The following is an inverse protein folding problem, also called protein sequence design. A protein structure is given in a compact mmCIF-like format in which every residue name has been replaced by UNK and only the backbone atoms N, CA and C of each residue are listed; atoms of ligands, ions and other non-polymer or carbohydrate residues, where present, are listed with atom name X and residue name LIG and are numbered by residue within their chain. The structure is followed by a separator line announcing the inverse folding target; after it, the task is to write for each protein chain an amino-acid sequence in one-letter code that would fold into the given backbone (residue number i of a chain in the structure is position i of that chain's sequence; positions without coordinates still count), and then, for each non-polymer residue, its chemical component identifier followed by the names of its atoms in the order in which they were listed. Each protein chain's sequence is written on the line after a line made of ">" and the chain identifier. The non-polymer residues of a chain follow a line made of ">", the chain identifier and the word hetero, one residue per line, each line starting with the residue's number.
data_IF_241958844723
#
_entry.id   IF_241958844723
#
_cell.length_a   1.000
_cell.length_b   1.000
_cell.length_c   1.000
_cell.angle_alpha   90.00
_cell.angle_beta   90.00
_cell.angle_gamma   90.00
#
_symmetry.space_group_name_H-M   'P 1'
#
loop_
_entity.id
_entity.type
_entity.pdbx_description
1 polymer ?
#
# COMPACT_ATOMS: atom_id res chain seq x y z
N UNK A 1 25.62 53.60 22.23
CA UNK A 1 26.23 53.05 21.13
C UNK A 1 26.44 51.55 21.16
N UNK A 2 25.21 50.81 20.77
CA UNK A 2 24.92 49.16 20.96
C UNK A 2 25.65 48.89 19.18
N UNK A 3 26.59 47.98 18.73
CA UNK A 3 26.85 47.32 17.66
C UNK A 3 25.77 46.51 17.16
N UNK A 4 25.86 46.38 15.59
CA UNK A 4 24.28 45.79 14.78
C UNK A 4 24.97 44.02 14.87
N UNK A 5 23.58 43.33 15.00
CA UNK A 5 23.01 42.43 14.75
C UNK A 5 23.39 41.79 12.81
N UNK A 6 24.41 41.09 12.70
CA UNK A 6 24.42 40.78 11.67
C UNK A 6 24.12 39.20 11.36
N UNK A 7 22.65 39.44 11.01
CA UNK A 7 21.59 38.17 10.53
C UNK A 7 22.30 37.61 8.88
N UNK A 8 23.52 37.09 9.04
CA UNK A 8 23.59 36.09 8.14
C UNK A 8 22.77 35.00 7.76
N UNK A 9 21.67 35.45 7.20
CA UNK A 9 20.69 34.26 6.54
C UNK A 9 21.25 33.02 6.10
N UNK A 10 21.72 31.95 6.54
CA UNK A 10 22.13 30.62 6.08
C UNK A 10 20.99 30.30 5.40
N UNK A 11 20.53 30.15 3.54
CA UNK A 11 19.77 29.21 3.12
C UNK A 11 20.45 28.10 3.04
N UNK A 12 19.97 26.77 3.74
CA UNK A 12 19.84 25.54 3.54
C UNK A 12 18.98 24.76 2.30
N UNK A 13 19.61 25.03 1.18
CA UNK A 13 19.04 24.64 -0.20
C UNK A 13 18.90 22.37 0.14
N UNK A 14 17.70 22.45 0.43
CA UNK A 14 17.51 20.67 0.51
C UNK A 14 17.62 19.93 -1.18
N UNK A 15 18.71 19.78 -1.17
CA UNK A 15 19.12 18.85 -2.88
C UNK A 15 18.91 17.26 -2.25
N UNK A 16 17.59 16.87 -2.71
CA UNK A 16 17.78 15.41 -3.14
C UNK A 16 16.93 15.22 -4.21
N UNK A 17 18.51 15.34 -5.17
CA UNK A 17 18.46 14.89 -6.61
C UNK A 17 18.97 13.86 -6.46
N UNK A 18 18.09 12.33 -6.65
CA UNK A 18 18.69 11.28 -6.94
C UNK A 18 18.79 11.06 -8.11
N UNK A 19 19.76 10.89 -8.39
CA UNK A 19 20.52 10.26 -9.71
C UNK A 19 20.57 8.63 -10.09
N UNK A 20 19.43 7.65 -10.35
CA UNK A 20 19.59 6.25 -10.62
C UNK A 20 19.03 5.81 -11.87
N UNK A 21 19.76 4.98 -12.52
CA UNK A 21 19.62 4.37 -13.65
C UNK A 21 18.79 2.65 -13.56
N UNK A 22 18.17 2.79 -14.36
CA UNK A 22 17.05 1.27 -14.23
C UNK A 22 17.59 0.91 -15.45
N UNK A 23 17.85 -0.56 -14.69
CA UNK A 23 18.16 -1.82 -15.67
C UNK A 23 16.66 -2.39 -15.82
N UNK A 24 16.70 -3.25 -17.12
CA UNK A 24 15.37 -3.94 -17.57
C UNK A 24 15.86 -5.15 -18.27
N UNK A 25 15.45 -6.83 -18.10
CA UNK A 25 14.91 -7.54 -18.60
C UNK A 25 13.55 -8.01 -18.99
N UNK A 26 13.61 -8.87 -19.98
CA UNK A 26 12.37 -9.58 -20.78
C UNK A 26 12.37 -11.10 -20.28
N UNK A 27 10.90 -11.24 -19.66
CA UNK A 27 10.33 -12.45 -19.34
C UNK A 27 9.76 -13.63 -20.94
N UNK A 28 10.23 -13.92 -21.31
CA UNK A 28 9.44 -15.02 -22.40
C UNK A 28 8.76 -15.85 -21.59
N UNK A 29 7.28 -15.76 -22.49
CA UNK A 29 6.33 -16.65 -22.89
C UNK A 29 6.16 -17.49 -21.67
N UNK A 30 4.57 -17.72 -21.57
CA UNK A 30 4.25 -18.73 -19.79
C UNK A 30 3.27 -19.72 -20.64
N UNK A 31 4.60 -20.53 -21.04
CA UNK A 31 4.01 -22.06 -20.88
C UNK A 31 4.97 -23.41 -20.87
N UNK A 32 5.77 -23.60 -19.63
CA UNK A 32 6.32 -24.35 -19.47
C UNK A 32 6.55 -24.19 -17.50
N UNK A 33 5.82 -24.26 -16.30
CA UNK A 33 6.20 -24.70 -15.63
C UNK A 33 5.90 -26.05 -15.60
N UNK A 34 7.32 -26.66 -14.56
CA UNK A 34 7.61 -28.01 -14.70
C UNK A 34 9.63 -28.28 -15.80
N UNK A 35 9.97 -28.33 -15.28
CA UNK A 35 11.31 -28.90 -16.18
C UNK A 35 12.34 -27.85 -16.44
N UNK A 36 13.28 -27.21 -15.97
CA UNK A 36 14.20 -26.54 -16.97
C UNK A 36 15.60 -26.66 -15.45
N UNK A 37 16.11 -27.73 -15.23
CA UNK A 37 17.20 -27.99 -14.93
C UNK A 37 18.21 -28.33 -16.17
N UNK A 38 18.53 -27.23 -16.70
CA UNK A 38 19.43 -27.35 -17.66
C UNK A 38 19.19 -25.82 -18.66
N UNK A 39 20.15 -25.01 -18.29
CA UNK A 39 20.79 -24.24 -19.86
C UNK A 39 20.77 -22.56 -19.72
N UNK A 40 21.33 -21.86 -18.81
CA UNK A 40 21.79 -20.89 -18.92
C UNK A 40 23.05 -20.48 -18.11
N UNK A 41 24.00 -20.61 -17.99
CA UNK A 41 25.29 -20.59 -17.72
C UNK A 41 25.42 -19.00 -17.60
N UNK A 42 24.86 -18.58 -16.83
CA UNK A 42 25.48 -17.18 -16.00
C UNK A 42 25.69 -17.32 -14.56
N UNK A 43 27.12 -17.68 -14.43
CA UNK A 43 27.30 -17.66 -12.87
C UNK A 43 26.31 -17.15 -11.69
N UNK A 44 25.95 -17.95 -11.54
CA UNK A 44 24.90 -17.93 -10.14
C UNK A 44 26.08 -17.53 -9.15
N UNK A 45 26.33 -15.98 -8.55
CA UNK A 45 27.22 -15.18 -8.01
C UNK A 45 26.30 -15.52 -6.51
N UNK A 46 27.58 -16.33 -5.96
CA UNK A 46 27.01 -16.77 -4.49
C UNK A 46 26.27 -15.71 -3.59
N UNK A 47 25.18 -15.61 -3.09
CA UNK A 47 24.05 -14.61 -2.59
C UNK A 47 24.91 -14.28 -1.29
N UNK A 48 26.02 -14.73 -0.32
CA UNK A 48 26.87 -14.59 0.57
C UNK A 48 28.01 -13.11 -0.13
N UNK A 49 28.05 -13.72 -1.54
CA UNK A 49 29.38 -12.93 -1.75
C UNK A 49 28.70 -11.45 -2.20
N UNK A 50 27.46 -11.33 -2.80
CA UNK A 50 26.49 -10.44 -3.09
C UNK A 50 26.54 -9.26 -2.58
N UNK A 51 26.07 -9.87 -1.47
CA UNK A 51 25.26 -9.03 -0.06
C UNK A 51 26.92 -8.62 0.80
N UNK A 52 27.74 -9.26 0.72
CA UNK A 52 28.96 -8.48 1.46
C UNK A 52 29.55 -7.60 0.39
N UNK A 53 30.03 -7.55 -1.08
CA UNK A 53 29.62 -6.71 -1.89
C UNK A 53 28.98 -5.54 -1.79
N UNK A 54 27.63 -5.61 -1.50
CA UNK A 54 26.68 -4.62 -1.56
C UNK A 54 27.31 -3.85 -0.32
N UNK A 55 27.35 -4.52 1.14
CA UNK A 55 27.87 -3.60 2.45
C UNK A 55 29.35 -3.00 2.45
N UNK A 56 30.39 -3.47 0.98
CA UNK A 56 31.83 -3.14 1.22
C UNK A 56 31.16 -1.41 0.31
N UNK A 57 30.37 -1.76 -0.47
CA UNK A 57 29.99 -0.89 -1.88
C UNK A 57 29.27 0.47 -0.82
N UNK A 58 29.59 0.35 0.08
CA UNK A 58 28.32 1.73 1.01
C UNK A 58 29.62 2.58 1.59
N UNK A 59 29.80 3.53 1.36
CA UNK A 59 30.73 4.90 1.58
C UNK A 59 30.03 5.36 2.80
N UNK A 60 29.12 5.52 3.48
CA UNK A 60 28.38 5.92 4.58
C UNK A 60 28.63 4.91 5.96
N UNK A 61 29.66 4.07 5.63
CA UNK A 61 30.24 3.05 6.87
C UNK A 61 31.81 2.68 6.69
N UNK A 62 32.57 3.53 7.40
CA UNK A 62 34.20 3.46 7.24
C UNK A 62 34.39 2.33 7.97
N UNK A 63 33.84 1.66 9.18
CA UNK A 63 34.61 0.86 10.22
C UNK A 63 34.08 -0.69 9.79
N UNK A 64 35.02 -2.02 9.90
CA UNK A 64 34.41 -3.29 9.98
C UNK A 64 33.46 -3.34 11.12
N UNK A 65 33.60 -2.44 12.05
CA UNK A 65 32.35 -3.47 13.19
C UNK A 65 31.27 -3.10 12.45
N UNK A 66 30.90 -1.60 12.31
CA UNK A 66 29.69 -1.11 11.04
C UNK A 66 29.27 -1.93 10.07
N UNK A 67 30.56 -2.15 9.45
CA UNK A 67 29.94 -2.99 7.95
C UNK A 67 29.08 -4.30 8.66
N UNK A 68 29.55 -5.30 9.92
CA UNK A 68 29.28 -6.23 10.65
C UNK A 68 27.91 -6.04 10.49
N UNK A 69 27.59 -4.65 11.58
CA UNK A 69 26.57 -4.45 12.04
C UNK A 69 25.29 -4.49 11.19
N UNK A 70 25.88 -3.32 10.06
CA UNK A 70 24.93 -3.47 8.64
C UNK A 70 24.81 -4.78 7.91
N UNK A 71 25.56 -5.23 7.69
CA UNK A 71 25.31 -6.85 7.34
C UNK A 71 24.50 -7.45 7.98
N UNK A 72 24.24 -7.73 9.40
CA UNK A 72 23.53 -8.84 10.39
C UNK A 72 22.13 -7.93 10.29
N UNK A 73 22.19 -6.57 10.01
CA UNK A 73 20.48 -6.19 10.26
C UNK A 73 19.97 -6.31 8.71
N UNK A 74 20.86 -6.35 7.69
CA UNK A 74 20.29 -6.38 6.09
C UNK A 74 19.46 -8.05 6.51
N UNK A 75 20.55 -9.25 6.95
CA UNK A 75 20.48 -10.69 7.00
C UNK A 75 19.08 -10.85 7.79
N UNK A 76 19.39 -9.96 9.25
CA UNK A 76 17.76 -9.96 10.02
C UNK A 76 16.03 -9.28 9.24
N UNK A 77 16.44 -8.49 8.21
CA UNK A 77 15.78 -8.53 7.52
C UNK A 77 15.16 -8.75 5.91
N UNK A 78 15.89 -9.66 6.06
CA UNK A 78 15.91 -10.94 4.29
C UNK A 78 15.54 -12.18 5.63
N UNK A 79 15.58 -12.38 6.73
CA UNK A 79 15.25 -13.52 7.53
C UNK A 79 16.36 -14.66 7.32
N UNK A 80 17.46 -14.44 7.30
CA UNK A 80 18.50 -15.11 6.37
C UNK A 80 19.62 -15.13 7.16
N UNK A 81 19.75 -14.63 8.08
CA UNK A 81 20.80 -14.66 9.23
C UNK A 81 20.97 -15.78 9.28
N UNK A 82 20.12 -16.89 10.48
CA UNK A 82 20.82 -18.27 10.45
C UNK A 82 21.16 -18.73 9.38
N UNK A 83 20.62 -18.83 8.31
CA UNK A 83 21.43 -19.87 7.20
C UNK A 83 22.88 -19.08 6.28
N UNK A 84 23.26 -17.89 6.79
CA UNK A 84 24.23 -17.33 6.42
C UNK A 84 25.24 -17.69 7.63
N UNK A 85 24.65 -17.83 8.64
CA UNK A 85 25.85 -18.16 9.70
C UNK A 85 26.18 -19.87 9.47
N UNK A 86 24.89 -20.60 9.28
CA UNK A 86 25.43 -21.70 8.98
C UNK A 86 25.98 -22.06 7.43
N UNK A 87 26.13 -21.39 6.50
CA UNK A 87 26.97 -21.29 5.53
C UNK A 87 28.72 -20.79 5.82
N UNK A 88 28.76 -19.75 6.66
CA UNK A 88 29.68 -19.37 7.16
C UNK A 88 30.76 -20.56 7.75
N UNK A 89 29.95 -21.54 8.57
CA UNK A 89 30.28 -22.53 9.67
C UNK A 89 30.73 -23.89 8.22
N UNK A 90 29.70 -23.82 7.78
CA UNK A 90 30.56 -24.82 6.36
C UNK A 90 32.21 -24.62 6.14
N UNK A 91 32.64 -23.52 6.24
CA UNK A 91 33.80 -23.46 5.85
C UNK A 91 34.87 -23.88 7.20
N UNK A 92 34.81 -25.21 7.59
CA UNK A 92 35.25 -25.77 8.37
C UNK A 92 37.09 -25.97 8.51
N UNK A 93 37.85 -25.66 7.46
CA UNK A 93 38.71 -25.44 7.02
C UNK A 93 39.57 -24.69 7.81
N UNK A 94 39.04 -23.25 6.86
CA UNK A 94 39.24 -21.80 7.78
C UNK A 94 39.09 -21.75 9.51
N UNK A 95 37.57 -22.76 9.71
CA UNK A 95 37.24 -22.25 11.08
C UNK A 95 38.71 -22.98 12.04
N UNK A 96 38.88 -24.44 11.73
CA UNK A 96 40.10 -25.05 12.53
C UNK A 96 41.13 -24.28 12.59
N UNK A 97 41.51 -23.29 11.11
CA UNK A 97 42.84 -22.50 11.30
C UNK A 97 43.08 -21.56 12.49
N UNK A 98 41.81 -20.66 11.94
CA UNK A 98 41.93 -19.88 12.71
C UNK A 98 41.34 -19.12 13.67
N UNK A 99 40.54 -21.01 14.44
CA UNK A 99 40.05 -20.90 16.00
C UNK A 99 40.48 -21.90 16.67
N UNK A 100 40.71 -21.04 17.92
CA UNK A 100 40.98 -22.55 19.33
C UNK A 100 40.14 -23.20 19.30
N UNK A 101 40.96 -24.63 19.86
CA UNK A 101 39.69 -25.49 19.83
C UNK A 101 38.43 -25.51 20.93
N UNK A 102 38.79 -24.69 21.44
CA UNK A 102 37.82 -24.37 22.47
C UNK A 102 36.88 -23.14 22.77
N UNK A 103 37.30 -22.47 21.54
CA UNK A 103 36.17 -21.52 20.87
C UNK A 103 35.01 -21.83 20.58
N UNK A 104 33.78 -20.80 20.89
CA UNK A 104 32.14 -21.26 20.95
C UNK A 104 31.91 -21.62 19.90
N UNK A 105 32.82 -21.21 18.41
CA UNK A 105 32.67 -21.33 17.08
C UNK A 105 32.80 -23.12 16.98
N UNK A 106 33.54 -23.73 17.63
CA UNK A 106 33.81 -24.93 17.78
C UNK A 106 33.61 -26.06 18.69
N UNK A 107 32.39 -25.64 19.65
CA UNK A 107 31.54 -26.66 20.67
C UNK A 107 30.69 -26.83 19.64
N UNK A 108 30.45 -28.15 19.25
CA UNK A 108 28.78 -28.40 18.81
C UNK A 108 27.93 -27.90 19.39
N UNK A 109 27.93 -28.47 20.56
CA UNK A 109 26.44 -28.50 21.63
C UNK A 109 25.95 -26.66 21.88
N UNK A 110 26.97 -25.64 21.80
CA UNK A 110 26.91 -24.27 21.86
C UNK A 110 26.31 -23.69 20.15
N UNK A 111 27.02 -24.20 19.79
CA UNK A 111 26.57 -23.88 18.00
C UNK A 111 25.05 -24.02 18.09
N UNK A 112 24.50 -25.46 17.85
CA UNK A 112 23.39 -25.80 17.84
C UNK A 112 22.20 -25.00 18.53
N UNK A 113 22.73 -24.52 20.00
CA UNK A 113 21.98 -23.77 20.83
C UNK A 113 21.90 -22.19 19.93
N UNK A 114 22.96 -21.82 19.82
CA UNK A 114 23.16 -20.47 18.86
C UNK A 114 22.04 -20.90 17.55
N UNK A 115 22.67 -21.48 16.73
CA UNK A 115 21.59 -21.76 15.43
C UNK A 115 19.90 -21.87 15.74
N UNK A 116 19.76 -22.56 16.96
CA UNK A 116 18.17 -22.81 17.40
C UNK A 116 17.44 -21.45 17.75
N UNK A 117 18.44 -20.37 18.53
CA UNK A 117 17.96 -18.87 18.46
C UNK A 117 18.04 -18.46 17.71
N UNK A 118 19.09 -18.41 16.55
CA UNK A 118 19.03 -17.59 14.94
C UNK A 118 17.98 -17.62 14.13
N UNK A 119 17.33 -19.40 14.51
CA UNK A 119 16.15 -19.68 13.48
C UNK A 119 15.05 -19.42 13.56
N UNK A 120 14.71 -18.81 15.28
CA UNK A 120 13.62 -18.28 15.69
C UNK A 120 13.87 -16.31 15.62
N UNK A 121 14.20 -15.84 15.04
CA UNK A 121 14.69 -14.62 14.88
C UNK A 121 13.84 -14.22 13.02
N UNK A 122 14.14 -15.68 12.46
CA UNK A 122 13.48 -15.48 11.18
C UNK A 122 11.59 -15.61 11.16
N UNK A 123 11.33 -15.73 12.50
CA UNK A 123 9.66 -15.68 12.54
C UNK A 123 9.79 -14.56 13.16
N UNK A 124 10.03 -13.41 12.90
CA UNK A 124 10.11 -11.97 13.23
C UNK A 124 10.33 -11.04 12.11
N UNK A 125 9.45 -10.42 11.60
CA UNK A 125 9.53 -9.13 10.61
C UNK A 125 10.38 -7.98 11.15
N UNK A 126 11.85 -7.96 10.87
CA UNK A 126 12.81 -6.49 11.13
C UNK A 126 12.76 -5.90 10.26
N UNK A 127 12.99 -4.62 10.43
CA UNK A 127 12.86 -3.42 8.54
C UNK A 127 14.19 -2.58 9.87
N UNK A 128 14.83 -3.40 10.06
CA UNK A 128 16.21 -2.37 10.77
C UNK A 128 17.21 -2.28 10.25
N UNK A 129 17.53 -2.63 8.75
CA UNK A 129 18.34 -1.86 7.92
C UNK A 129 17.41 -1.15 7.14
N UNK A 130 16.53 -1.29 6.56
CA UNK A 130 15.79 -0.25 5.52
C UNK A 130 15.66 0.71 6.37
N UNK A 131 15.38 1.17 7.94
CA UNK A 131 15.40 1.91 8.84
C UNK A 131 16.11 3.17 9.19
N UNK A 132 17.15 2.05 9.64
CA UNK A 132 18.50 2.83 9.86
C UNK A 132 19.53 3.05 8.85
N UNK A 133 19.34 2.37 7.92
CA UNK A 133 20.00 2.97 6.71
C UNK A 133 19.84 4.05 5.04
N UNK A 134 18.84 5.00 5.21
CA UNK A 134 18.00 5.22 4.75
C UNK A 134 18.51 6.03 3.17
N UNK A 135 20.28 6.19 3.49
CA UNK A 135 20.59 6.48 2.36
C UNK A 135 21.32 5.74 1.80
N UNK A 136 21.02 4.01 1.67
CA UNK A 136 21.36 2.99 1.07
C UNK A 136 20.95 3.06 -0.37
N UNK A 137 21.51 2.45 -1.54
CA UNK A 137 20.81 2.52 -2.49
C UNK A 137 19.94 1.24 -2.98
N UNK A 138 18.52 1.43 -2.81
CA UNK A 138 17.63 0.18 -2.74
C UNK A 138 17.21 -0.10 -4.12
N UNK A 139 17.60 -0.96 -4.62
CA UNK A 139 17.30 -1.39 -6.21
C UNK A 139 15.56 -2.07 -5.68
N UNK A 140 14.57 -1.39 -6.59
CA UNK A 140 13.23 -1.84 -6.78
C UNK A 140 12.55 -2.71 -8.09
N UNK A 141 12.33 -3.97 -8.18
CA UNK A 141 11.74 -4.30 -9.66
C UNK A 141 10.46 -4.24 -9.69
N UNK A 142 9.51 -3.66 -10.60
CA UNK A 142 8.28 -3.92 -10.42
C UNK A 142 7.45 -4.67 -11.19
N UNK A 143 6.73 -5.23 -11.64
CA UNK A 143 6.04 -6.41 -12.49
C UNK A 143 4.80 -6.52 -12.38
N UNK A 144 4.27 -5.92 -13.34
CA UNK A 144 2.42 -5.88 -14.25
C UNK A 144 2.16 -7.16 -14.56
N UNK A 145 0.80 -7.60 -14.13
CA UNK A 145 0.72 -7.98 -14.91
C UNK A 145 -0.82 -7.76 -15.64
N UNK A 146 -1.04 -8.03 -16.91
CA UNK A 146 -1.93 -6.93 -17.54
C UNK A 146 -2.95 -8.16 -18.17
N UNK A 147 -4.16 -8.03 -18.00
CA UNK A 147 -4.99 -8.99 -18.97
C UNK A 147 -4.82 -9.36 -20.31
N UNK A 148 -4.80 -10.50 -20.99
CA UNK A 148 -4.74 -10.80 -22.35
C UNK A 148 -5.64 -9.79 -22.97
N UNK A 149 -5.80 -9.04 -23.74
CA UNK A 149 -6.97 -8.58 -24.26
C UNK A 149 -6.28 -8.99 -26.25
N UNK A 150 -7.61 -9.58 -27.38
CA UNK A 150 -7.47 -9.85 -28.23
C UNK A 150 -6.95 -8.63 -29.34
N UNK A 151 -7.06 -7.52 -28.76
CA UNK A 151 -5.97 -6.54 -29.40
C UNK A 151 -4.82 -5.52 -28.15
N UNK A 152 -3.67 -5.46 -28.82
CA UNK A 152 -2.71 -5.03 -28.13
C UNK A 152 -3.11 -3.44 -27.54
N UNK A 153 -3.31 -3.39 -26.62
CA UNK A 153 -3.47 -1.92 -25.88
C UNK A 153 -2.45 -1.20 -26.26
N UNK A 154 -2.48 0.15 -26.50
CA UNK A 154 -1.76 1.02 -27.13
C UNK A 154 -1.00 2.67 -25.89
N UNK A 155 -1.44 2.41 -24.91
CA UNK A 155 -1.45 2.98 -24.17
C UNK A 155 -0.01 3.43 -23.07
N UNK A 156 0.72 4.53 -22.63
CA UNK A 156 1.51 4.55 -21.82
C UNK A 156 1.07 4.40 -20.13
N UNK A 157 1.42 3.23 -19.80
CA UNK A 157 1.45 3.33 -18.36
C UNK A 157 2.87 3.97 -17.40
N UNK A 158 2.58 4.22 -16.54
CA UNK A 158 3.37 4.82 -15.67
C UNK A 158 2.99 4.73 -14.16
N UNK A 159 3.78 4.43 -13.16
CA UNK A 159 4.06 4.43 -11.97
C UNK A 159 4.54 5.25 -11.30
N UNK A 160 4.21 5.17 -10.01
CA UNK A 160 4.64 5.72 -9.02
C UNK A 160 4.62 5.31 -7.52
N UNK A 161 6.06 4.52 -7.07
CA UNK A 161 6.07 3.70 -5.76
C UNK A 161 6.50 4.88 -4.53
N UNK A 162 5.57 4.76 -3.64
CA UNK A 162 5.48 5.62 -2.56
C UNK A 162 5.34 4.78 -1.19
N UNK A 163 6.66 5.48 -0.17
CA UNK A 163 6.90 4.54 1.12
C UNK A 163 7.14 5.52 1.98
N UNK A 164 7.45 4.86 3.24
CA UNK A 164 7.66 5.89 4.69
C UNK A 164 8.76 6.41 4.19
N UNK A 165 9.98 6.06 3.51
CA UNK A 165 10.90 6.91 3.52
C UNK A 165 11.33 8.31 2.14
N UNK A 166 9.97 7.94 1.78
CA UNK A 166 10.01 8.99 0.35
C UNK A 166 9.11 7.98 -0.70
N UNK A 167 9.21 8.93 -2.01
CA UNK A 167 8.31 8.85 -3.15
C UNK A 167 9.30 8.07 -4.55
N UNK A 168 9.21 7.81 -5.45
CA UNK A 168 9.88 8.10 -6.38
C UNK A 168 8.87 8.92 -7.60
N UNK A 169 10.07 9.31 -8.68
CA UNK A 169 9.19 10.14 -9.45
C UNK A 169 8.59 9.35 -10.55
N UNK A 170 7.80 9.74 -11.63
CA UNK A 170 7.11 9.08 -12.45
C UNK A 170 7.99 7.89 -13.44
N UNK A 171 7.98 6.67 -12.87
CA UNK A 171 8.33 5.33 -13.72
C UNK A 171 7.31 5.33 -14.78
N UNK A 172 7.95 5.49 -16.24
CA UNK A 172 7.12 5.58 -17.67
C UNK A 172 8.09 3.97 -17.84
N UNK A 173 6.98 3.11 -18.17
CA UNK A 173 7.20 1.84 -18.50
C UNK A 173 7.50 1.24 -19.80
N UNK A 174 8.32 1.23 -20.67
CA UNK A 174 9.08 0.95 -21.81
C UNK A 174 7.93 0.22 -22.54
N UNK A 175 7.46 1.15 -23.73
CA UNK A 175 6.70 0.63 -24.74
C UNK A 175 5.90 -0.53 -23.85
N UNK A 176 3.82 -0.42 -24.04
CA UNK A 176 3.56 0.16 -24.86
C UNK A 176 3.24 1.99 -24.83
N UNK A 177 3.39 3.02 -25.46
CA UNK A 177 3.15 4.31 -25.02
C UNK A 177 1.41 4.91 -26.02
N UNK A 178 0.79 5.81 -25.11
CA UNK A 178 -0.14 6.78 -25.87
C UNK A 178 0.14 7.92 -24.86
N UNK A 179 -0.41 8.98 -25.65
CA UNK A 179 -0.85 10.49 -25.31
C UNK A 179 -2.13 11.11 -25.09
N UNK A 180 -3.52 9.58 -25.58
CA UNK A 180 -4.43 9.52 -25.73
C UNK A 180 -4.79 9.65 -26.97
N UNK A 181 -3.78 9.41 -28.40
CA UNK A 181 -3.69 9.50 -29.80
C UNK A 181 -3.96 7.67 -29.99
N UNK A 182 -4.78 6.91 -29.89
CA UNK A 182 -4.58 5.45 -30.23
C UNK A 182 -6.16 5.00 -30.51
N UNK A 183 -6.22 3.95 -31.23
CA UNK A 183 -7.34 3.35 -31.50
C UNK A 183 -7.99 2.10 -30.51
N UNK A 184 -7.26 1.84 -29.49
CA UNK A 184 -7.77 1.21 -28.01
C UNK A 184 -6.81 1.39 -26.66
N UNK A 185 -7.38 2.04 -25.93
CA UNK A 185 -6.34 2.80 -24.80
C UNK A 185 -6.81 1.83 -23.71
N UNK A 186 -7.70 0.89 -23.48
CA UNK A 186 -8.18 0.06 -22.39
C UNK A 186 -6.77 -1.22 -21.68
N UNK A 187 -6.97 -0.80 -20.98
CA UNK A 187 -5.68 -1.94 -19.98
C UNK A 187 -6.51 -2.22 -19.01
N UNK A 188 -6.38 -3.13 -18.98
CA UNK A 188 -6.76 -4.42 -17.72
C UNK A 188 -5.26 -5.05 -16.66
N UNK A 189 -5.61 -3.96 -15.46
CA UNK A 189 -4.66 -4.55 -14.85
C UNK A 189 -4.77 -5.84 -13.91
N UNK A 190 -4.24 -7.07 -13.92
CA UNK A 190 -4.59 -7.61 -12.77
C UNK A 190 -4.03 -7.64 -11.57
N UNK A 191 -2.71 -7.15 -11.48
CA UNK A 191 -1.63 -6.86 -10.13
C UNK A 191 -0.53 -6.04 -10.71
N UNK A 192 -0.26 -6.21 -9.58
CA UNK A 192 0.99 -5.02 -9.44
C UNK A 192 1.65 -5.84 -8.69
N UNK A 193 3.19 -6.30 -9.20
CA UNK A 193 4.56 -6.91 -7.90
C UNK A 193 5.70 -5.86 -7.73
N UNK A 194 6.11 -5.52 -6.60
CA UNK A 194 6.93 -4.76 -6.40
C UNK A 194 8.00 -5.35 -5.51
N UNK A 195 8.80 -5.45 -5.88
CA UNK A 195 9.98 -6.29 -5.23
C UNK A 195 11.58 -5.56 -4.39
N UNK A 196 11.71 -5.42 -3.52
CA UNK A 196 12.91 -4.87 -3.42
C UNK A 196 14.28 -5.88 -3.27
N UNK A 197 15.46 -6.00 -4.25
CA UNK A 197 15.74 -6.79 -4.51
C UNK A 197 17.38 -6.69 -3.93
N UNK A 198 17.33 -6.23 -2.42
CA UNK A 198 18.03 -6.20 -1.53
C UNK A 198 17.61 -7.14 -0.57
N UNK A 199 16.42 -6.74 -0.12
CA UNK A 199 15.92 -7.31 1.16
C UNK A 199 15.39 -8.29 0.84
N UNK A 200 14.23 -8.75 -0.31
CA UNK A 200 13.45 -9.88 -0.65
C UNK A 200 12.09 -9.24 -0.21
N UNK A 201 11.58 -8.24 0.32
CA UNK A 201 10.57 -7.76 0.14
C UNK A 201 10.04 -7.83 -0.75
N UNK A 202 8.41 -8.66 -0.71
CA UNK A 202 7.81 -8.52 -1.47
C UNK A 202 6.52 -7.74 -1.41
N UNK A 203 6.22 -6.90 -2.42
CA UNK A 203 4.48 -6.21 -1.75
C UNK A 203 3.58 -6.52 -3.60
N UNK A 204 2.64 -6.80 -2.71
CA UNK A 204 1.47 -7.41 -3.78
C UNK A 204 0.34 -6.50 -3.77
N UNK A 205 -0.29 -5.83 -5.15
CA UNK A 205 -1.20 -5.28 -5.26
C UNK A 205 -2.69 -5.93 -6.30
N UNK A 206 -2.91 -6.54 -5.66
CA UNK A 206 -4.47 -6.69 -6.81
C UNK A 206 -5.47 -5.84 -7.30
N UNK A 207 -4.85 -5.60 -8.18
CA UNK A 207 -5.27 -4.07 -8.83
C UNK A 207 -7.06 -3.99 -9.62
N UNK A 208 -7.19 -5.27 -10.24
CA UNK A 208 -8.43 -5.44 -10.58
C UNK A 208 -9.22 -4.50 -11.61
N UNK A 209 -8.45 -3.21 -12.27
CA UNK A 209 -9.07 -2.31 -12.53
C UNK A 209 -8.69 -2.33 -14.17
N UNK A 210 -9.69 -1.68 -14.60
CA UNK A 210 -9.51 -1.19 -16.17
C UNK A 210 -8.49 0.41 -15.96
N UNK A 211 -8.44 0.85 -16.52
CA UNK A 211 -7.46 2.13 -16.93
C UNK A 211 -8.10 2.47 -18.45
N UNK A 212 -9.32 3.56 -18.69
CA UNK A 212 -9.93 4.07 -19.57
C UNK A 212 -10.68 4.84 -19.09
N UNK A 213 -10.93 5.92 -20.04
CA UNK A 213 -12.43 7.18 -20.10
C UNK A 213 -13.46 6.30 -20.17
N UNK A 214 -13.49 5.20 -20.97
CA UNK A 214 -14.37 4.59 -21.62
C UNK A 214 -14.84 3.79 -20.83
N UNK A 215 -14.69 3.73 -20.04
CA UNK A 215 -15.26 2.38 -18.04
C UNK A 215 -16.50 3.25 -17.67
N UNK A 216 -16.98 2.18 -16.68
CA UNK A 216 -17.63 3.08 -15.74
C UNK A 216 -17.46 3.72 -14.56
N UNK A 217 -15.72 3.58 -14.12
CA UNK A 217 -15.40 4.87 -13.49
C UNK A 217 -14.65 5.46 -14.28
N UNK A 218 -14.17 6.46 -15.52
CA UNK A 218 -13.77 6.93 -16.58
C UNK A 218 -12.21 7.31 -15.55
N UNK A 219 -11.66 6.50 -14.96
CA UNK A 219 -10.38 6.55 -14.68
C UNK A 219 -9.16 6.13 -15.14
N UNK A 220 -8.37 6.85 -15.20
CA UNK A 220 -7.00 6.47 -16.09
C UNK A 220 -5.79 6.64 -15.23
N UNK A 221 -5.56 6.84 -13.93
CA UNK A 221 -5.07 6.73 -12.78
C UNK A 221 -5.71 6.08 -11.56
N UNK A 222 -4.90 5.14 -10.79
CA UNK A 222 -5.14 4.77 -9.42
C UNK A 222 -4.34 4.65 -8.37
N UNK A 223 -4.54 4.95 -7.39
CA UNK A 223 -4.06 5.00 -6.32
C UNK A 223 -4.31 3.53 -5.13
N UNK A 224 -3.48 2.49 -5.30
CA UNK A 224 -3.13 1.58 -4.88
C UNK A 224 -2.30 1.44 -3.40
N UNK A 225 -2.82 1.13 -2.53
CA UNK A 225 -2.29 0.13 -1.22
C UNK A 225 -2.17 -0.99 -1.46
N UNK A 226 -0.23 -1.15 -1.07
CA UNK A 226 0.49 -2.32 -1.43
C UNK A 226 0.27 -3.09 0.05
N UNK A 227 0.38 -4.38 -0.48
CA UNK A 227 0.38 -5.50 0.88
C UNK A 227 2.17 -6.11 0.85
N UNK A 228 2.45 -5.81 2.08
CA UNK A 228 3.70 -6.70 2.06
C UNK A 228 3.05 -8.20 2.35
N UNK A 229 3.96 -9.38 1.43
CA UNK A 229 4.09 -10.56 1.39
C UNK A 229 5.07 -11.10 2.07
N UNK A 230 4.21 -12.09 3.16
CA UNK A 230 5.31 -12.48 3.79
C UNK A 230 6.29 -13.75 3.84
N UNK A 231 7.38 -14.23 3.90
CA UNK A 231 7.75 -15.60 3.37
C UNK A 231 7.74 -16.42 4.09
N UNK A 232 7.60 -16.38 5.58
CA UNK A 232 7.13 -17.05 6.70
C UNK A 232 6.01 -17.15 7.46
N UNK A 233 4.83 -17.79 6.56
CA UNK A 233 4.03 -18.44 7.29
C UNK A 233 3.22 -18.72 6.27
N UNK A 234 2.18 -19.81 6.15
CA UNK A 234 0.86 -20.18 5.96
C UNK A 234 0.42 -19.58 4.81
N UNK A 235 -0.20 -20.45 3.72
CA UNK A 235 -1.17 -20.81 3.44
C UNK A 235 -2.30 -20.60 4.35
N UNK A 236 -1.85 -19.52 5.38
CA UNK A 236 -3.61 -18.74 5.53
C UNK A 236 -3.56 -18.08 4.12
N UNK A 237 -4.01 -18.15 2.91
CA UNK A 237 -5.31 -18.43 2.90
C UNK A 237 -6.02 -17.81 3.91
N UNK A 238 -6.18 -16.58 3.86
CA UNK A 238 -6.81 -15.48 4.07
C UNK A 238 -7.94 -15.81 2.99
N UNK A 239 -8.10 -17.34 3.21
CA UNK A 239 -9.55 -17.47 2.46
C UNK A 239 -10.73 -16.32 2.75
N UNK A 240 -11.10 -15.48 1.67
CA UNK A 240 -12.21 -14.87 1.46
C UNK A 240 -13.02 -16.27 1.98
N UNK A 241 -13.49 -16.50 3.17
CA UNK A 241 -14.23 -17.79 3.75
C UNK A 241 -15.45 -17.56 2.59
N UNK A 242 -15.72 -17.94 1.36
CA UNK A 242 -16.77 -17.73 0.73
C UNK A 242 -18.42 -17.76 1.64
N UNK A 243 -19.09 -16.16 2.18
CA UNK A 243 -20.06 -16.20 2.22
C UNK A 243 -20.84 -17.24 1.80
N UNK A 244 -21.32 -17.80 2.77
CA UNK A 244 -22.64 -18.77 2.28
C UNK A 244 -23.28 -18.46 1.57
N UNK A 245 -23.74 -19.08 0.52
CA UNK A 245 -24.56 -18.24 -0.52
C UNK A 245 -25.66 -18.33 -1.09
N UNK A 246 -26.23 -18.20 0.47
CA UNK A 246 -27.83 -17.73 1.12
C UNK A 246 -27.35 -16.29 2.35
N UNK A 247 -26.13 -15.42 2.13
CA UNK A 247 -26.24 -14.54 2.58
C UNK A 247 -26.56 -13.10 2.12
N UNK A 248 -27.54 -12.63 2.15
CA UNK A 248 -28.23 -11.06 1.31
C UNK A 248 -26.89 -9.98 1.30
N UNK A 249 -26.78 -9.26 -0.30
CA UNK A 249 -25.60 -8.26 -0.39
C UNK A 249 -25.29 -7.71 0.61
N UNK A 250 -26.19 -7.32 1.62
CA UNK A 250 -25.93 -6.42 2.57
C UNK A 250 -25.54 -7.13 3.51
N UNK A 251 -25.43 -8.19 3.63
CA UNK A 251 -25.22 -8.74 5.22
C UNK A 251 -23.65 -8.61 4.80
N UNK A 252 -23.35 -9.62 3.57
CA UNK A 252 -21.63 -9.92 3.28
C UNK A 252 -21.01 -8.16 3.37
N UNK A 253 -21.55 -6.97 2.95
CA UNK A 253 -21.37 -5.65 3.46
C UNK A 253 -20.73 -5.95 4.43
N UNK A 254 -21.63 -5.56 5.24
CA UNK A 254 -21.37 -5.30 6.90
C UNK A 254 -20.53 -6.56 7.33
N UNK A 255 -20.98 -7.38 7.66
CA UNK A 255 -19.20 -8.50 7.76
C UNK A 255 -18.27 -8.28 7.63
N UNK A 256 -18.06 -8.02 6.25
CA UNK A 256 -16.66 -7.17 5.63
C UNK A 256 -16.02 -6.00 6.07
N UNK A 257 -17.39 -5.23 6.40
CA UNK A 257 -17.05 -3.81 7.43
C UNK A 257 -16.48 -3.86 8.50
N UNK A 258 -17.12 -4.78 9.33
CA UNK A 258 -16.78 -5.17 10.58
C UNK A 258 -15.35 -5.65 10.81
N UNK A 259 -15.44 -6.54 9.79
CA UNK A 259 -13.68 -7.88 10.10
C UNK A 259 -12.51 -6.68 9.55
N UNK A 260 -13.25 -5.44 8.82
CA UNK A 260 -12.05 -4.08 8.34
C UNK A 260 -11.73 -3.58 9.64
N UNK A 261 -13.09 -3.09 10.14
CA UNK A 261 -12.76 -2.34 11.19
C UNK A 261 -12.02 -2.95 12.36
N UNK A 262 -12.38 -3.81 13.11
CA UNK A 262 -11.64 -4.66 13.73
C UNK A 262 -9.87 -4.90 13.55
N UNK A 263 -9.64 -5.16 11.78
CA UNK A 263 -8.20 -4.96 11.93
C UNK A 263 -7.76 -3.83 12.27
N UNK A 264 -8.26 -2.08 11.69
CA UNK A 264 -7.81 -1.36 11.88
C UNK A 264 -7.83 -0.62 13.54
N UNK A 265 -8.86 -1.10 14.13
CA UNK A 265 -8.99 -1.08 15.80
C UNK A 265 -7.60 -1.82 16.32
N UNK A 266 -7.54 -3.33 16.00
CA UNK A 266 -6.39 -4.20 16.46
C UNK A 266 -4.85 -3.43 16.31
N UNK A 267 -4.95 -2.82 14.86
CA UNK A 267 -3.97 -1.58 14.53
C UNK A 267 -3.19 -0.89 15.16
N UNK A 268 -4.63 -0.46 16.05
CA UNK A 268 -4.04 0.54 16.86
C UNK A 268 -3.64 0.56 18.43
N UNK A 269 -4.34 -0.59 18.94
CA UNK A 269 -4.41 -1.56 20.38
C UNK A 269 -2.90 -2.03 20.73
N UNK A 270 -2.85 -2.95 19.82
CA UNK A 270 -1.51 -3.92 19.24
C UNK A 270 -0.63 -3.85 18.11
N UNK A 271 -0.48 -2.57 17.99
CA UNK A 271 0.77 -1.97 17.15
C UNK A 271 1.48 -2.99 16.65
N UNK A 272 2.73 -3.28 17.46
CA UNK A 272 3.78 -4.61 17.54
C UNK A 272 3.36 -6.05 17.21
N UNK A 273 2.03 -6.38 17.25
CA UNK A 273 1.66 -7.42 16.21
C UNK A 273 1.07 -6.87 14.78
N UNK A 274 0.66 -5.83 14.64
CA UNK A 274 0.36 -5.50 13.48
C UNK A 274 0.96 -6.01 12.17
N UNK A 275 0.54 -6.72 11.44
CA UNK A 275 1.81 -7.70 10.42
C UNK A 275 1.34 -6.57 9.21
N UNK A 276 0.31 -5.74 8.46
CA UNK A 276 -0.10 -4.55 7.95
C UNK A 276 0.07 -3.20 8.31
N UNK A 277 0.58 -2.89 7.34
CA UNK A 277 0.55 -1.41 7.33
C UNK A 277 -0.96 -0.23 7.47
N UNK A 278 -0.98 0.76 8.24
CA UNK A 278 -2.39 1.54 8.19
C UNK A 278 -2.74 1.72 6.62
N UNK A 279 -1.92 2.44 5.69
CA UNK A 279 -2.25 2.62 4.57
C UNK A 279 -3.23 1.37 3.75
N UNK A 280 -2.78 -0.23 4.02
CA UNK A 280 -3.63 -1.02 3.19
C UNK A 280 -4.33 -1.37 4.25
N UNK A 281 -4.86 -1.22 5.31
CA UNK A 281 -5.78 -1.93 6.27
C UNK A 281 -7.18 -0.50 6.06
N UNK A 282 -6.54 0.44 5.54
CA UNK A 282 -7.76 1.71 5.03
C UNK A 282 -7.75 1.29 4.05
N UNK A 283 -6.71 1.53 2.91
CA UNK A 283 -7.04 1.28 1.51
C UNK A 283 -6.94 0.65 0.20
N UNK A 284 -6.23 -0.07 0.71
CA UNK A 284 -6.43 -1.99 0.32
C UNK A 284 -8.15 -2.10 -0.26
N UNK A 285 -7.69 -3.00 -1.05
CA UNK A 285 -8.49 -4.26 -1.70
C UNK A 285 -9.19 -4.59 -0.96
N UNK A 286 -10.97 -4.62 -0.73
CA UNK A 286 -11.71 -5.22 -0.08
C UNK A 286 -11.33 -4.83 1.54
N UNK A 287 -10.84 -3.30 1.96
CA UNK A 287 -10.34 -2.69 3.37
C UNK A 287 -11.57 -2.02 3.30
N UNK A 288 -11.37 -1.06 4.89
CA UNK A 288 -12.45 0.12 5.10
C UNK A 288 -12.61 1.30 4.03
N UNK A 289 -11.90 1.66 3.41
CA UNK A 289 -12.45 3.01 2.40
C UNK A 289 -13.20 2.47 1.63
N UNK A 290 -12.80 1.31 0.75
CA UNK A 290 -13.37 0.71 -0.24
C UNK A 290 -14.63 0.03 -0.08
N UNK A 291 -14.89 -0.62 1.30
CA UNK A 291 -15.91 -1.27 1.79
C UNK A 291 -17.29 0.12 2.05
N UNK A 292 -16.51 1.04 2.96
CA UNK A 292 -17.46 2.18 2.76
C UNK A 292 -18.04 3.25 1.61
N UNK A 293 -17.12 2.55 0.67
CA UNK A 293 -17.49 3.12 -1.02
C UNK A 293 -18.95 1.87 -1.44
N UNK A 294 -18.65 0.97 -1.57
CA UNK A 294 -19.41 0.15 -1.61
C UNK A 294 -20.97 -0.27 -1.31
N UNK A 295 -20.56 0.07 0.08
CA UNK A 295 -21.47 0.39 1.37
C UNK A 295 -22.79 1.62 0.48
N UNK A 296 -22.09 2.74 0.43
CA UNK A 296 -23.02 3.65 0.19
C UNK A 296 -23.22 3.74 -1.55
N UNK A 297 -22.44 3.02 -2.65
CA UNK A 297 -22.97 2.88 -3.14
C UNK A 297 -24.55 1.77 -3.06
N UNK A 298 -24.33 1.16 -2.59
CA UNK A 298 -25.64 -0.28 -2.44
C UNK A 298 -26.75 0.26 -2.72
N UNK A 299 -27.76 0.11 -3.51
CA UNK A 299 -29.09 0.56 -4.01
C UNK A 299 -29.32 1.83 -4.52
N UNK A 300 -27.95 2.55 -4.51
CA UNK A 300 -28.05 3.82 -5.80
C UNK A 300 -28.66 4.07 -7.18
N UNK A 301 -29.86 5.10 -7.27
CA UNK A 301 -30.60 4.81 -8.76
C UNK A 301 -29.27 5.57 -9.45
N UNK A 302 -28.68 4.45 -10.48
CA UNK A 302 -27.64 5.32 -10.96
C UNK A 302 -27.66 4.33 -12.48
N UNK A 303 -28.25 5.73 -13.54
CA UNK A 303 -27.89 5.38 -14.86
C UNK A 303 -27.01 5.39 -15.55
N UNK A 304 -25.53 5.55 -15.47
CA UNK A 304 -24.44 5.84 -15.84
C UNK A 304 -23.23 5.51 -14.77
N UNK A 305 -22.37 6.46 -14.74
CA UNK A 305 -21.37 6.20 -13.78
C UNK A 305 -21.90 5.83 -12.06
N UNK A 306 -21.53 5.24 -11.61
CA UNK A 306 -22.02 5.22 -10.12
C UNK A 306 -20.96 6.04 -9.20
N UNK A 307 -19.85 6.41 -9.33
CA UNK A 307 -19.14 7.09 -8.69
C UNK A 307 -19.23 8.48 -8.93
N UNK A 308 -19.41 9.05 -9.99
CA UNK A 308 -20.29 10.36 -10.67
C UNK A 308 -21.26 10.82 -9.97
N UNK A 309 -22.51 9.65 -10.23
CA UNK A 309 -23.80 9.70 -9.72
C UNK A 309 -23.33 10.13 -7.69
N UNK A 310 -22.98 9.57 -7.56
CA UNK A 310 -22.51 9.41 -5.98
C UNK A 310 -21.45 10.54 -5.55
N UNK A 311 -21.06 11.26 -5.87
CA UNK A 311 -20.15 12.92 -6.10
C UNK A 311 -21.13 13.61 -6.17
N UNK A 312 -22.33 13.38 -6.96
CA UNK A 312 -23.63 14.35 -7.79
C UNK A 312 -24.39 14.29 -6.39
N UNK A 313 -24.17 13.37 -5.92
CA UNK A 313 -25.19 12.99 -4.61
C UNK A 313 -25.10 14.21 -3.61
N UNK A 314 -23.45 13.67 -3.58
CA UNK A 314 -23.06 15.12 -2.37
C UNK A 314 -22.84 16.10 -2.50
N UNK A 315 -22.43 16.76 -3.60
CA UNK A 315 -22.67 18.22 -4.23
C UNK A 315 -24.36 18.20 -3.43
N UNK A 316 -25.33 17.89 -4.36
CA UNK A 316 -26.55 18.30 -4.28
C UNK A 316 -27.12 18.77 -2.37
N UNK A 317 -26.65 17.52 -1.76
CA UNK A 317 -26.56 17.74 -0.13
C UNK A 317 -25.73 19.30 0.24
N UNK A 318 -24.56 18.60 -0.39
CA UNK A 318 -23.81 20.28 0.14
C UNK A 318 -24.67 21.88 -0.36
N UNK A 319 -25.32 21.96 -1.57
CA UNK A 319 -25.91 23.10 -1.84
C UNK A 319 -27.21 23.74 -1.01
N UNK A 320 -27.88 22.18 -0.64
CA UNK A 320 -28.46 22.59 0.14
C UNK A 320 -28.32 22.58 1.43
N UNK A 321 -27.83 22.27 1.97
CA UNK A 321 -27.10 22.60 3.61
C UNK A 321 -26.68 24.13 3.14
N UNK A 322 -25.90 24.74 2.56
CA UNK A 322 -25.25 25.55 2.42
C UNK A 322 -26.49 27.07 1.83
N UNK A 323 -27.40 26.44 1.75
CA UNK A 323 -28.69 27.31 1.08
C UNK A 323 -29.45 27.16 2.51
N UNK A 324 -29.42 26.15 3.67
CA UNK A 324 -30.24 26.31 4.98
C UNK A 324 -29.65 27.07 5.72
N UNK A 325 -28.12 27.25 5.59
CA UNK A 325 -27.19 27.98 6.71
C UNK A 325 -27.34 29.40 6.40
N UNK A 326 -27.62 29.84 4.99
CA UNK A 326 -27.73 31.28 4.79
C UNK A 326 -28.92 31.86 5.04
N UNK A 327 -29.94 31.38 5.88
CA UNK A 327 -31.30 31.20 6.30
C UNK A 327 -31.86 30.92 7.65
N UNK A 328 -30.49 30.24 7.97
CA UNK A 328 -30.50 30.14 9.75
C UNK A 328 -29.30 30.94 10.44
N UNK A 329 -29.80 31.43 11.79
CA UNK A 329 -29.35 32.49 12.45
C UNK A 329 -28.20 31.40 13.87
N UNK A 330 -28.82 30.05 13.97
CA UNK A 330 -28.06 29.26 14.50
C UNK A 330 -27.49 28.46 13.98
N UNK A 331 -25.93 28.30 13.95
CA UNK A 331 -24.93 27.65 13.16
C UNK A 331 -24.72 26.20 14.24
N UNK A 332 -25.02 24.93 13.49
CA UNK A 332 -24.61 23.90 14.14
C UNK A 332 -23.26 23.49 14.01
N UNK A 333 -22.09 23.35 14.72
CA UNK A 333 -20.97 23.17 14.36
C UNK A 333 -20.33 22.30 13.63
N UNK A 334 -21.14 21.41 13.47
CA UNK A 334 -21.21 20.29 12.37
C UNK A 334 -21.58 20.26 11.00
N UNK A 335 -22.44 21.53 10.60
CA UNK A 335 -22.73 21.14 9.22
C UNK A 335 -21.48 22.53 8.95
N UNK A 336 -21.24 23.71 9.65
CA UNK A 336 -20.22 24.54 9.32
C UNK A 336 -18.50 23.56 8.59
N UNK A 337 -18.33 22.88 9.69
CA UNK A 337 -17.51 21.51 9.39
C UNK A 337 -17.74 21.00 8.26
N UNK A 338 -18.57 20.13 8.27
CA UNK A 338 -19.10 20.04 6.67
C UNK A 338 -18.42 20.45 5.46
N UNK A 339 -19.29 21.48 5.40
CA UNK A 339 -19.32 22.34 4.48
C UNK A 339 -17.80 23.14 4.02
N UNK A 340 -17.07 23.52 5.61
CA UNK A 340 -15.96 23.64 5.40
C UNK A 340 -14.63 22.61 4.88
N UNK A 341 -14.96 21.34 5.13
CA UNK A 341 -14.07 20.24 4.48
C UNK A 341 -14.43 19.43 3.57
N UNK A 342 -15.46 20.06 3.00
CA UNK A 342 -16.17 19.60 1.42
C UNK A 342 -15.57 20.65 0.80
N UNK A 343 -16.06 21.77 0.86
CA UNK A 343 -15.40 23.08 -0.24
C UNK A 343 -14.13 22.92 -0.62
N UNK A 344 -13.20 22.75 0.64
CA UNK A 344 -11.58 22.38 0.62
C UNK A 344 -11.47 21.37 -0.52
N UNK A 345 -12.15 20.01 -0.46
CA UNK A 345 -12.06 18.78 -1.01
C UNK A 345 -12.76 19.46 -2.69
N UNK A 346 -13.80 20.54 -3.13
CA UNK A 346 -14.20 20.39 -4.40
C UNK A 346 -13.17 21.53 -4.97
N UNK A 347 -12.38 22.22 -4.40
CA UNK A 347 -11.00 23.30 -4.50
C UNK A 347 -9.84 21.94 -5.12
N UNK A 348 -9.83 20.93 -4.16
CA UNK A 348 -9.19 20.19 -4.17
C UNK A 348 -9.11 19.48 -5.92
N UNK A 349 -7.93 19.60 -6.59
CA UNK A 349 -7.48 19.40 -7.81
C UNK A 349 -9.06 18.80 -8.77
N UNK A 350 -9.59 20.11 -10.15
CA UNK A 350 -10.03 19.35 -10.54
C UNK A 350 -9.96 17.88 -11.70
N UNK A 351 -8.93 18.33 -11.82
CA UNK A 351 -8.04 16.41 -12.26
C UNK A 351 -8.53 15.03 -11.39
N UNK A 352 -8.71 15.25 -10.94
CA UNK A 352 -8.87 13.77 -9.90
C UNK A 352 -10.45 13.04 -10.33
N UNK A 353 -10.17 12.12 -10.68
CA UNK A 353 -11.62 11.29 -10.91
C UNK A 353 -12.66 11.13 -10.02
N UNK A 354 -13.73 10.94 -10.04
CA UNK A 354 -14.73 10.75 -9.20
C UNK A 354 -14.34 9.87 -7.98
N UNK A 355 -14.28 8.67 -7.84
CA UNK A 355 -13.51 8.19 -7.27
C UNK A 355 -12.63 8.49 -5.93
N UNK A 356 -11.48 9.01 -6.54
CA UNK A 356 -10.50 9.99 -5.92
C UNK A 356 -10.78 10.66 -4.90
N UNK A 357 -11.87 11.79 -4.95
CA UNK A 357 -12.47 12.32 -4.19
C UNK A 357 -13.42 12.08 -3.41
N UNK A 358 -14.22 10.63 -3.53
CA UNK A 358 -15.22 9.76 -2.91
C UNK A 358 -13.97 9.73 -1.70
N UNK A 359 -12.65 9.12 -1.97
CA UNK A 359 -12.07 8.50 -1.20
C UNK A 359 -11.07 9.80 -0.04
N UNK A 360 -10.71 10.37 -0.96
CA UNK A 360 -10.31 11.91 -0.22
C UNK A 360 -11.01 11.97 0.84
N UNK A 361 -12.67 12.36 0.74
CA UNK A 361 -13.72 13.23 1.32
C UNK A 361 -13.44 11.65 2.78
N UNK A 362 -14.25 10.63 2.44
CA UNK A 362 -13.83 9.87 3.39
C UNK A 362 -12.84 9.49 4.11
N UNK A 363 -11.44 9.55 3.53
CA UNK A 363 -10.50 9.89 4.45
C UNK A 363 -10.56 11.04 5.43
N UNK A 364 -10.18 12.04 4.77
CA UNK A 364 -10.47 13.45 5.73
C UNK A 364 -11.76 13.55 6.45
N UNK A 365 -12.58 12.60 6.45
CA UNK A 365 -14.32 12.08 7.52
C UNK A 365 -13.89 11.67 8.46
N UNK A 366 -12.88 10.65 8.33
CA UNK A 366 -12.83 9.90 9.35
C UNK A 366 -11.66 10.15 10.27
N UNK A 367 -10.47 11.03 9.73
CA UNK A 367 -9.51 11.67 10.33
C UNK A 367 -10.33 12.89 11.09
N UNK A 368 -11.16 13.57 11.19
CA UNK A 368 -11.54 14.90 11.97
C UNK A 368 -12.89 13.93 13.14
N UNK A 369 -13.34 12.17 12.68
CA UNK A 369 -13.99 11.95 13.02
C UNK A 369 -15.51 12.13 12.96
N UNK A 370 -15.99 12.87 11.82
CA UNK A 370 -17.30 13.56 11.76
C UNK A 370 -18.04 12.58 10.45
N UNK A 371 -17.44 11.25 10.06
CA UNK A 371 -18.42 10.77 9.35
C UNK A 371 -19.64 10.46 9.54
N UNK A 372 -20.04 9.76 10.91
CA UNK A 372 -21.23 9.92 11.64
C UNK A 372 -22.31 10.86 11.92
N UNK A 373 -21.54 12.17 11.91
CA UNK A 373 -22.11 12.89 11.43
C UNK A 373 -23.26 13.28 9.92
N UNK A 374 -22.21 12.98 8.96
CA UNK A 374 -22.57 13.13 7.68
C UNK A 374 -23.17 12.15 7.00
N UNK A 375 -23.26 11.38 8.12
CA UNK A 375 -24.34 9.64 7.33
C UNK A 375 -25.37 9.99 8.20
N UNK A 376 -25.53 10.64 9.37
CA UNK A 376 -27.05 11.71 9.68
C UNK A 376 -27.21 12.61 8.92
N UNK A 377 -26.91 13.71 8.62
CA UNK A 377 -26.92 14.33 7.53
C UNK A 377 -27.70 13.69 6.01
N UNK A 378 -27.15 12.82 5.25
CA UNK A 378 -27.30 11.65 4.38
C UNK A 378 -28.65 11.48 4.49
N UNK A 379 -28.58 10.98 5.94
CA UNK A 379 -30.04 10.09 5.92
C UNK A 379 -31.09 11.01 6.25
N UNK A 380 -31.19 12.08 6.56
CA UNK A 380 -32.41 13.17 6.85
C UNK A 380 -32.69 14.20 5.37
N UNK A 381 -31.68 14.08 4.55
CA UNK A 381 -31.65 14.80 3.27
C UNK A 381 -32.59 14.17 2.37
N UNK A 382 -33.89 15.33 1.78
CA UNK A 382 -34.98 15.49 0.81
C UNK A 382 -34.14 14.47 -0.70
N UNK A 383 -32.89 14.64 -0.60
CA UNK A 383 -32.04 14.05 -2.05
C UNK A 383 -32.07 12.97 -2.00
N UNK A 384 -31.98 12.03 -0.71
CA UNK A 384 -31.72 10.76 -0.76
C UNK A 384 -32.86 10.11 -1.12
N UNK A 385 -33.90 10.18 -0.81
CA UNK A 385 -35.24 9.08 -1.34
C UNK A 385 -34.87 9.49 -3.01
N UNK A 386 -34.37 10.34 -3.59
CA UNK A 386 -34.61 10.79 -5.15
C UNK A 386 -33.52 9.88 -5.74
N UNK A 387 -32.19 9.72 -4.76
CA UNK A 387 -30.56 8.63 -5.46
C UNK A 387 -30.84 7.61 -4.86
N UNK A 388 -31.58 7.13 -4.23
CA UNK A 388 -31.58 5.63 -3.18
C UNK A 388 -32.93 4.91 -3.21
N UNK A 389 -32.67 3.69 -3.36
CA UNK A 389 -34.00 2.96 -2.78
C UNK A 389 -34.02 2.29 -1.55
N UNK A 390 -35.27 2.62 -1.81
CA UNK A 390 -36.06 2.08 0.16
C UNK A 390 -34.94 0.96 1.15
N UNK A 391 -33.89 0.24 0.39
CA UNK A 391 -33.40 -0.88 0.32
C UNK A 391 -32.03 -0.60 0.99
N UNK A 392 -31.54 0.74 0.35
CA UNK A 392 -30.03 1.30 0.99
C UNK A 392 -29.69 1.41 2.38
N UNK A 393 -28.49 1.77 2.81
CA UNK A 393 -27.92 1.40 3.89
C UNK A 393 -28.70 2.92 4.43
N UNK A 394 -28.01 3.84 3.79
CA UNK A 394 -28.76 4.91 4.12
C UNK A 394 -30.41 5.69 4.58
N UNK A 395 -31.08 4.28 4.24
CA UNK A 395 -32.49 4.43 4.50
C UNK A 395 -33.51 3.58 5.06
N UNK A 396 -32.61 2.64 5.27
CA UNK A 396 -33.30 0.99 5.96
C UNK A 396 -32.70 1.67 7.39
N UNK A 397 -33.36 1.74 8.31
CA UNK A 397 -33.10 2.05 10.00
C UNK A 397 -32.23 0.71 10.46
N UNK A 398 -32.20 -0.42 10.03
CA UNK A 398 -31.55 -1.42 10.98
C UNK A 398 -29.79 -1.31 10.22
N UNK A 399 -30.10 -0.63 8.71
CA UNK A 399 -28.50 -0.78 7.99
C UNK A 399 -27.62 0.45 8.38
N UNK A 400 -28.44 1.62 8.70
CA UNK A 400 -28.27 3.24 9.36
C UNK A 400 -27.37 2.61 11.28
N UNK A 401 -28.53 2.00 11.87
CA UNK A 401 -27.73 1.81 12.73
C UNK A 401 -26.04 1.03 12.83
N UNK A 402 -26.37 0.31 12.02
CA UNK A 402 -24.81 -0.52 12.10
C UNK A 402 -24.00 0.25 11.49
N UNK A 403 -24.12 1.18 10.52
CA UNK A 403 -23.30 2.25 9.77
C UNK A 403 -22.79 3.17 11.04
N UNK A 404 -23.94 3.66 12.00
CA UNK A 404 -23.38 4.59 12.86
C UNK A 404 -22.81 3.92 13.89
N UNK A 405 -23.09 3.14 14.23
CA UNK A 405 -22.58 2.12 15.31
C UNK A 405 -20.78 1.73 14.71
N UNK A 406 -20.79 1.43 13.48
CA UNK A 406 -19.33 1.36 13.00
C UNK A 406 -18.99 2.14 12.80
N UNK A 407 -18.93 3.67 12.79
CA UNK A 407 -18.06 4.78 12.59
C UNK A 407 -17.87 5.24 13.85
N UNK A 408 -18.68 5.40 14.79
CA UNK A 408 -18.67 6.23 15.96
C UNK A 408 -17.23 5.00 16.64
N UNK A 409 -17.30 3.77 16.59
CA UNK A 409 -16.44 2.76 17.40
C UNK A 409 -15.03 3.29 16.50
#
# INVERSE_FOLDING_TARGET
>A
MLPALDTKKKRFKSKYAMSRSFSYSIPSSPHRELDTRRGSVGTATNPLITEVQHILDQDCIMTDIGRVRMWIKLLLEKQSLSTRVKELLSLTTYINTNYHKSSFIRTNTELEQLLYHLDSLSCVEFSCFTHDFPQSELNYSATLSIARTVLKHTSVLWLVVSGTLGRTDVIKLPKVGHDNGGLNPDVFINNIKITNNLTGNLYVIEANRNLSEKQKDESVEYYFAARKYLTQQNSLNIRFEGTSDSDSPSECIKTRLQDSIRDVIHYFTEPRLAVQSLTYLVLGENRLIPLLVEMLLYELNCTKNPFTQLWTYFSHILVDMKFSLSQSVNKSSSQNRFITTFSKLEDYNNRSGPIEKIYVFLMTSLSHQILHEWIGVMSESTYTTLYYKNNAFLLNFELKEFMYGAVVR
#
